data_IF_673007040660
#
_entry.id   IF_673007040660
#
_cell.length_a   1.000
_cell.length_b   1.000
_cell.length_c   1.000
_cell.angle_alpha   90.00
_cell.angle_beta   90.00
_cell.angle_gamma   90.00
#
_symmetry.space_group_name_H-M   'P 1'
#
loop_
_entity.id
_entity.type
_entity.pdbx_description
1 polymer ?
#
# COMPACT_ATOMS: atom_id res chain seq x y z
N UNK A 1 6.54 -6.13 4.23
CA UNK A 1 6.34 -5.40 5.72
C UNK A 1 5.63 -5.96 6.33
N UNK A 2 4.30 -6.42 6.15
CA UNK A 2 3.32 -7.84 6.88
C UNK A 2 3.97 -8.33 7.10
N UNK A 3 4.08 -9.26 6.24
CA UNK A 3 5.04 -10.60 6.86
C UNK A 3 6.14 -10.64 7.63
N UNK A 4 6.73 -9.92 7.51
CA UNK A 4 7.98 -9.50 8.43
C UNK A 4 7.65 -9.35 9.64
N UNK A 5 6.25 -8.63 10.11
CA UNK A 5 5.73 -8.28 11.29
C UNK A 5 5.43 -9.71 12.16
N UNK A 6 4.67 -10.76 11.16
CA UNK A 6 4.52 -11.96 11.70
C UNK A 6 5.57 -12.33 11.86
N UNK A 7 7.00 -12.69 11.16
CA UNK A 7 8.00 -13.37 11.40
C UNK A 7 8.67 -13.08 13.00
N UNK A 8 8.41 -11.50 13.01
CA UNK A 8 9.05 -11.03 14.05
C UNK A 8 8.39 -11.50 15.91
N UNK A 9 7.20 -10.63 15.61
CA UNK A 9 6.57 -10.74 17.00
C UNK A 9 5.43 -12.43 16.44
N UNK A 10 5.38 -13.37 15.91
CA UNK A 10 4.44 -14.10 15.40
C UNK A 10 2.75 -13.18 15.83
N UNK A 11 2.05 -14.01 16.59
CA UNK A 11 0.49 -13.21 16.27
C UNK A 11 0.18 -11.88 17.29
N UNK A 12 1.25 -11.45 18.36
CA UNK A 12 0.83 -10.64 19.49
C UNK A 12 0.48 -9.10 18.52
N UNK A 13 0.75 -8.62 17.44
CA UNK A 13 0.80 -7.80 16.80
C UNK A 13 -0.39 -7.85 15.73
N UNK A 14 -0.99 -8.79 15.99
CA UNK A 14 -2.39 -9.22 15.15
C UNK A 14 -2.91 -7.62 15.47
N UNK A 15 -3.73 -7.30 16.48
CA UNK A 15 -4.61 -6.15 16.99
C UNK A 15 -4.00 -5.04 16.06
N UNK A 16 -2.76 -5.14 16.37
CA UNK A 16 -1.91 -3.39 15.31
C UNK A 16 -2.07 -2.83 14.17
N UNK A 17 -1.81 -4.77 13.41
CA UNK A 17 -2.47 -5.15 11.74
C UNK A 17 -3.71 -4.40 11.66
N UNK A 18 -4.77 -5.03 12.68
CA UNK A 18 -5.68 -4.55 11.69
C UNK A 18 -6.63 -3.37 12.36
N UNK A 19 -5.71 -2.59 13.27
CA UNK A 19 -6.11 -1.01 13.45
C UNK A 19 -5.26 -0.12 12.61
N UNK A 20 -4.47 -0.51 12.07
CA UNK A 20 -4.14 0.16 10.66
C UNK A 20 -4.84 -0.09 9.60
N UNK A 21 -5.42 -0.92 8.96
CA UNK A 21 -5.61 -1.40 8.21
C UNK A 21 -7.14 -0.42 8.89
N UNK A 22 -8.15 -0.41 9.28
CA UNK A 22 -9.68 0.14 9.64
C UNK A 22 -9.34 1.39 10.00
N UNK A 23 -8.29 2.16 10.59
CA UNK A 23 -8.74 3.40 11.05
C UNK A 23 -8.24 4.29 9.82
N UNK A 24 -7.64 4.34 9.22
CA UNK A 24 -6.92 5.34 8.05
C UNK A 24 -7.83 5.06 6.69
N UNK A 25 -9.12 3.85 6.72
CA UNK A 25 -10.02 4.11 5.80
C UNK A 25 -10.73 5.61 6.38
N UNK A 26 -11.07 5.59 7.70
CA UNK A 26 -12.24 6.72 8.29
C UNK A 26 -11.49 8.24 8.27
N UNK A 27 -10.32 8.32 8.04
CA UNK A 27 -9.07 9.53 7.44
C UNK A 27 -9.36 9.92 6.26
N UNK A 28 -9.23 8.73 5.54
CA UNK A 28 -9.71 8.71 3.55
C UNK A 28 -11.07 9.25 3.65
N UNK A 29 -12.01 8.47 4.49
CA UNK A 29 -13.30 8.64 3.64
C UNK A 29 -13.97 10.30 4.24
N UNK A 30 -13.56 10.84 5.54
CA UNK A 30 -13.97 12.22 5.55
C UNK A 30 -12.70 13.23 4.76
N UNK A 31 -11.92 13.34 4.59
CA UNK A 31 -11.13 13.72 3.32
C UNK A 31 -11.66 13.62 2.01
N UNK A 32 -12.03 12.55 1.67
CA UNK A 32 -12.94 12.43 0.28
C UNK A 32 -14.83 13.09 0.52
N UNK A 33 -15.06 12.90 1.81
CA UNK A 33 -16.11 13.10 2.05
C UNK A 33 -15.92 15.04 1.81
N UNK A 34 -15.31 15.65 1.73
CA UNK A 34 -15.05 16.93 1.83
C UNK A 34 -14.53 17.27 0.41
N UNK A 35 -13.79 16.72 -0.27
CA UNK A 35 -13.35 16.84 -1.68
C UNK A 35 -14.88 16.81 -2.60
N UNK A 36 -16.03 16.27 -2.49
CA UNK A 36 -16.67 15.35 -2.85
C UNK A 36 -18.14 16.90 -2.55
N UNK A 37 -17.96 17.22 -1.20
CA UNK A 37 -18.60 18.17 -1.22
C UNK A 37 -18.38 19.97 -1.80
N UNK A 38 -17.17 20.06 -2.00
CA UNK A 38 -16.22 21.34 -2.03
C UNK A 38 -15.90 21.40 -3.36
N UNK A 39 -15.63 20.06 -4.08
CA UNK A 39 -15.76 20.33 -5.50
C UNK A 39 -14.07 20.41 -5.56
N UNK A 40 -13.27 20.94 -4.52
CA UNK A 40 -11.84 21.45 -4.83
C UNK A 40 -10.81 20.43 -4.36
N UNK A 41 -9.62 20.18 -4.98
CA UNK A 41 -8.35 19.71 -4.78
C UNK A 41 -8.03 19.43 -2.90
N UNK A 42 -7.43 18.72 -2.64
CA UNK A 42 -7.23 17.98 -1.62
C UNK A 42 -6.22 19.47 -1.19
N UNK A 43 -5.20 19.60 -2.12
CA UNK A 43 -4.57 20.49 -1.94
C UNK A 43 -5.10 21.99 -1.97
N UNK A 44 -5.78 22.70 -2.68
CA UNK A 44 -6.63 23.80 -2.98
C UNK A 44 -7.04 23.53 -1.09
N UNK A 45 -7.59 22.70 -0.51
CA UNK A 45 -8.49 22.42 0.61
C UNK A 45 -7.19 22.62 2.07
N UNK A 46 -6.10 21.87 1.88
CA UNK A 46 -4.97 22.79 2.54
C UNK A 46 -4.63 24.06 2.80
N UNK A 47 -4.78 24.77 1.26
CA UNK A 47 -4.34 26.15 1.16
C UNK A 47 -5.43 26.96 1.92
N UNK A 48 -6.78 26.73 1.80
CA UNK A 48 -7.53 27.12 2.37
C UNK A 48 -7.05 27.72 4.56
N UNK A 49 -6.45 26.44 4.95
CA UNK A 49 -6.62 26.16 6.09
C UNK A 49 -6.27 27.06 6.88
N UNK A 50 -6.60 27.62 8.09
CA UNK A 50 -6.26 28.75 9.12
C UNK A 50 -4.51 28.36 9.51
N UNK A 51 -3.49 29.43 10.16
CA UNK A 51 -2.45 29.22 10.45
C UNK A 51 -1.30 30.17 9.48
N UNK A 52 -0.01 30.05 9.92
CA UNK A 52 0.79 30.61 8.80
C UNK A 52 0.66 30.39 7.36
N UNK A 53 0.57 31.56 6.82
CA UNK A 53 0.64 31.75 5.31
C UNK A 53 1.80 32.46 4.90
N UNK A 54 2.41 31.84 3.97
CA UNK A 54 3.65 32.47 3.36
C UNK A 54 3.12 33.13 1.73
N UNK A 55 3.53 33.66 1.35
CA UNK A 55 3.42 34.68 -0.39
C UNK A 55 4.27 35.07 -0.92
N UNK A 56 4.41 33.70 -2.54
CA UNK A 56 4.90 33.74 -2.99
C UNK A 56 4.55 34.16 -4.31
N UNK A 57 5.11 35.31 -5.03
CA UNK A 57 4.99 35.56 -6.39
C UNK A 57 3.81 36.33 -6.55
N UNK A 58 2.94 36.57 -5.63
CA UNK A 58 1.22 36.90 -4.86
C UNK A 58 0.73 36.18 -4.80
N UNK A 59 0.89 34.81 -4.71
CA UNK A 59 0.03 33.22 -4.46
C UNK A 59 0.15 33.36 -3.22
N UNK A 60 -1.10 33.50 -2.20
CA UNK A 60 -0.63 33.29 -0.28
C UNK A 60 -1.11 31.59 -0.06
N UNK A 61 -0.40 31.31 0.35
CA UNK A 61 0.20 29.33 0.86
C UNK A 61 0.10 29.27 2.13
N UNK A 62 -1.08 28.40 2.78
CA UNK A 62 -0.62 27.95 3.82
C UNK A 62 0.48 27.12 4.05
N UNK A 63 0.91 27.25 5.25
CA UNK A 63 1.97 26.29 5.76
C UNK A 63 1.74 24.39 5.66
N UNK A 64 0.78 23.85 5.78
CA UNK A 64 0.54 22.72 5.19
C UNK A 64 1.00 22.48 3.84
N UNK A 65 0.39 23.09 2.94
CA UNK A 65 1.12 22.92 1.91
C UNK A 65 2.35 22.82 1.58
N UNK A 66 3.13 23.46 2.36
CA UNK A 66 4.74 23.60 2.39
C UNK A 66 5.04 22.26 3.22
N UNK A 67 4.55 22.15 3.93
CA UNK A 67 4.58 20.62 4.59
C UNK A 67 4.39 19.39 3.74
N UNK A 68 3.69 19.34 2.87
CA UNK A 68 2.89 18.67 1.66
C UNK A 68 4.22 18.28 0.87
N UNK A 69 4.62 19.44 0.19
CA UNK A 69 5.74 19.52 -0.60
C UNK A 69 7.23 19.20 0.13
N UNK A 70 7.55 18.90 1.59
CA UNK A 70 8.96 18.25 2.28
C UNK A 70 8.30 16.62 2.21
N UNK A 71 6.91 16.89 2.34
CA UNK A 71 6.84 14.92 2.40
C UNK A 71 6.79 14.63 0.80
N UNK A 72 6.88 14.78 0.12
CA UNK A 72 6.60 14.43 -1.52
C UNK A 72 8.38 14.07 -1.63
N UNK A 73 9.60 14.39 -1.14
CA UNK A 73 10.58 14.08 -1.14
C UNK A 73 11.02 12.38 -0.66
N UNK A 74 10.69 12.12 0.31
CA UNK A 74 10.89 10.79 0.99
C UNK A 74 9.69 10.08 0.12
N UNK A 75 8.98 10.57 -0.14
CA UNK A 75 7.66 9.64 -1.35
C UNK A 75 8.77 9.40 -2.50
N UNK A 76 9.08 10.36 -3.07
CA UNK A 76 9.77 10.05 -4.73
C UNK A 76 10.99 8.84 -4.63
N UNK A 77 11.54 8.71 -2.93
CA UNK A 77 12.84 7.99 -2.66
C UNK A 77 11.74 6.26 -2.55
N UNK A 78 11.22 6.68 -1.73
CA UNK A 78 10.21 5.28 -1.57
C UNK A 78 9.60 4.33 -3.38
N UNK A 79 9.54 5.33 -3.86
CA UNK A 79 9.22 4.82 -5.48
C UNK A 79 9.83 4.48 -5.99
N UNK A 80 11.15 4.70 -5.87
CA UNK A 80 12.29 4.25 -5.87
C UNK A 80 12.63 2.86 -5.70
N UNK A 81 12.69 2.68 -4.53
CA UNK A 81 12.85 1.76 -3.86
C UNK A 81 11.91 0.49 -4.18
N UNK A 82 10.38 0.97 -4.71
CA UNK A 82 9.51 -0.10 -4.72
C UNK A 82 10.19 -0.45 -6.30
N UNK A 83 10.39 0.37 -7.39
CA UNK A 83 11.15 0.38 -8.38
C UNK A 83 12.37 -0.72 -8.42
N UNK A 84 12.99 -0.43 -7.47
CA UNK A 84 14.20 -1.52 -7.03
C UNK A 84 13.49 -2.75 -6.84
N UNK A 85 12.62 -2.77 -6.07
CA UNK A 85 11.72 -4.05 -6.01
C UNK A 85 11.20 -5.00 -6.93
N UNK A 86 10.39 -4.23 -7.79
CA UNK A 86 10.28 -5.11 -8.85
C UNK A 86 11.10 -5.49 -9.43
N UNK A 87 12.32 -4.78 -10.02
CA UNK A 87 13.70 -5.28 -10.79
C UNK A 87 14.01 -6.47 -9.80
N UNK A 88 14.36 -6.62 -8.50
CA UNK A 88 14.74 -7.60 -7.91
C UNK A 88 14.11 -9.27 -7.95
N UNK A 89 12.66 -8.56 -8.13
CA UNK A 89 11.35 -9.85 -8.67
C UNK A 89 11.79 -10.27 -10.29
N UNK A 90 11.87 -9.19 -10.90
CA UNK A 90 12.15 -9.58 -12.48
C UNK A 90 13.79 -10.20 -12.79
N UNK A 91 14.36 -10.33 -12.02
CA UNK A 91 16.30 -10.41 -12.02
C UNK A 91 16.00 -11.54 -11.59
N UNK A 92 14.91 -12.40 -10.51
CA UNK A 92 14.78 -13.56 -9.87
C UNK A 92 14.21 -14.63 -10.99
N UNK A 93 13.28 -13.93 -12.07
CA UNK A 93 12.72 -14.48 -13.35
C UNK A 93 13.44 -14.95 -14.09
N UNK A 94 14.53 -13.84 -14.84
CA UNK A 94 15.36 -13.65 -15.70
C UNK A 94 16.57 -13.29 -15.29
N UNK A 95 17.80 -14.32 -14.80
CA UNK A 95 19.16 -13.84 -14.04
C UNK A 95 19.99 -13.01 -15.02
N UNK A 96 19.58 -13.27 -16.29
CA UNK A 96 20.35 -12.73 -17.29
C UNK A 96 20.62 -11.54 -17.31
N UNK A 97 19.75 -10.76 -17.31
CA UNK A 97 19.49 -9.32 -17.28
C UNK A 97 20.07 -8.75 -15.63
N UNK A 98 20.83 -7.25 -15.86
CA UNK A 98 21.11 -6.28 -14.40
C UNK A 98 19.89 -6.36 -13.73
N UNK A 99 20.08 -5.87 -12.21
CA UNK A 99 18.92 -5.48 -11.18
C UNK A 99 18.49 -3.62 -12.35
N UNK A 100 19.56 -3.14 -12.62
CA UNK A 100 19.72 -1.91 -13.12
C UNK A 100 19.05 -1.95 -14.23
N UNK A 101 19.14 -2.82 -15.26
CA UNK A 101 18.25 -2.80 -16.97
C UNK A 101 16.78 -3.19 -16.44
N UNK A 102 16.77 -3.85 -15.17
CA UNK A 102 15.44 -4.40 -14.75
C UNK A 102 14.68 -2.96 -14.42
N UNK A 103 15.18 -2.61 -13.71
CA UNK A 103 14.62 -0.47 -12.95
C UNK A 103 14.39 0.00 -14.35
N UNK A 104 15.56 -0.19 -15.75
CA UNK A 104 15.19 0.94 -16.03
C UNK A 104 13.99 0.58 -17.31
N UNK A 105 13.89 -0.56 -17.34
CA UNK A 105 12.57 -2.07 -18.48
C UNK A 105 11.50 -1.44 -17.46
N UNK A 106 11.02 -1.47 -16.24
CA UNK A 106 10.03 -1.27 -15.58
C UNK A 106 9.66 0.39 -15.77
N UNK A 107 10.13 1.34 -15.20
CA UNK A 107 10.37 2.39 -15.55
C UNK A 107 9.88 2.65 -16.99
N UNK A 108 10.05 2.38 -17.91
CA UNK A 108 9.91 2.84 -18.97
C UNK A 108 8.37 1.86 -19.71
N UNK A 109 8.65 1.00 -19.60
CA UNK A 109 6.55 0.35 -19.54
C UNK A 109 6.00 0.98 -18.44
N UNK A 110 6.29 1.36 -17.37
CA UNK A 110 5.31 2.50 -16.62
C UNK A 110 4.95 3.40 -16.98
N UNK A 111 5.74 4.39 -17.58
CA UNK A 111 6.01 5.58 -18.43
C UNK A 111 4.98 5.39 -19.63
N UNK A 112 5.37 4.30 -20.56
CA UNK A 112 4.67 4.10 -21.79
C UNK A 112 2.89 3.36 -21.71
N UNK A 113 2.86 3.11 -20.48
CA UNK A 113 1.57 2.45 -19.73
C UNK A 113 0.85 3.32 -19.47
N UNK A 114 1.22 4.70 -18.65
CA UNK A 114 0.52 5.72 -18.07
C UNK A 114 0.31 7.15 -19.14
N UNK A 115 1.47 6.86 -20.28
CA UNK A 115 0.97 8.00 -21.07
C UNK A 115 0.27 7.54 -22.42
N UNK A 116 0.24 6.09 -22.88
CA UNK A 116 -0.98 5.47 -24.18
C UNK A 116 -2.21 4.94 -23.63
N UNK A 117 -2.59 4.71 -22.11
CA UNK A 117 -3.26 3.90 -21.49
C UNK A 117 -4.30 4.71 -21.08
N UNK A 118 -5.67 4.24 -21.58
CA UNK A 118 -6.65 4.42 -20.97
C UNK A 118 -6.58 4.37 -19.61
N UNK A 119 -7.45 5.40 -18.40
CA UNK A 119 -7.26 5.01 -17.42
C UNK A 119 -8.01 3.63 -16.96
N UNK A 120 -9.56 3.69 -17.27
CA UNK A 120 -9.98 2.48 -17.44
C UNK A 120 -9.82 1.25 -17.70
N UNK A 121 -8.72 1.09 -18.76
CA UNK A 121 -7.93 -0.47 -19.26
C UNK A 121 -7.32 -0.82 -17.99
N UNK A 122 -5.97 0.15 -17.50
CA UNK A 122 -4.99 0.08 -16.42
C UNK A 122 -6.05 -0.31 -14.96
N UNK A 123 -6.75 0.36 -14.56
CA UNK A 123 -7.77 -0.18 -13.88
C UNK A 123 -8.19 -1.59 -13.65
N UNK A 124 -8.77 -2.04 -15.13
CA UNK A 124 -9.43 -3.24 -14.59
C UNK A 124 -8.23 -4.42 -14.41
N UNK A 125 -7.36 -3.80 -15.18
CA UNK A 125 -5.73 -5.03 -15.21
C UNK A 125 -5.24 -5.12 -13.87
N UNK A 126 -5.23 -3.88 -13.38
CA UNK A 126 -4.80 -3.66 -11.70
C UNK A 126 -5.39 -4.59 -11.15
N UNK A 127 -6.69 -4.39 -10.88
CA UNK A 127 -8.00 -5.09 -10.24
C UNK A 127 -7.58 -6.38 -10.10
N UNK A 128 -7.78 -6.80 -11.41
CA UNK A 128 -7.58 -8.39 -11.83
C UNK A 128 -6.13 -8.89 -11.26
N UNK A 129 -5.13 -8.15 -11.31
CA UNK A 129 -4.19 -8.55 -10.63
C UNK A 129 -3.50 -9.06 -9.31
N UNK A 130 -4.43 -7.57 -8.44
CA UNK A 130 -4.37 -7.90 -6.89
C UNK A 130 -5.64 -8.76 -6.44
N UNK A 131 -6.49 -9.24 -7.37
CA UNK A 131 -7.53 -9.61 -6.49
C UNK A 131 -7.38 -11.60 -6.90
N UNK A 132 -6.28 -11.96 -8.11
CA UNK A 132 -5.65 -13.19 -8.24
C UNK A 132 -4.41 -13.41 -7.14
N UNK A 133 -3.63 -12.42 -7.26
CA UNK A 133 -2.55 -12.38 -5.93
C UNK A 133 -3.04 -12.97 -4.69
N UNK A 134 -4.31 -11.88 -4.32
CA UNK A 134 -4.70 -12.36 -3.37
C UNK A 134 -5.96 -13.74 -2.91
N UNK A 135 -6.38 -13.82 -3.47
CA UNK A 135 -7.00 -15.05 -3.82
C UNK A 135 -5.49 -16.61 -3.77
N UNK A 136 -4.53 -16.59 -4.35
CA UNK A 136 -3.63 -17.72 -4.08
C UNK A 136 -2.89 -17.26 -3.21
N UNK A 137 -3.07 -16.32 -2.34
CA UNK A 137 -1.89 -15.99 -1.30
C UNK A 137 -2.89 -16.55 0.25
N UNK A 138 -4.47 -16.03 -0.07
CA UNK A 138 -5.60 -16.89 1.03
C UNK A 138 -5.29 -18.20 0.64
N UNK A 139 -5.76 -19.05 -0.62
CA UNK A 139 -5.38 -20.51 -0.99
C UNK A 139 -4.19 -21.05 -0.23
N UNK A 140 -3.45 -20.67 -0.20
CA UNK A 140 -2.24 -20.87 0.69
C UNK A 140 -1.93 -20.54 2.01
N UNK A 141 -2.68 -19.68 2.40
CA UNK A 141 -2.90 -19.72 4.20
C UNK A 141 -3.43 -20.30 4.61
N UNK A 142 -4.71 -20.88 3.30
CA UNK A 142 -5.50 -21.99 4.07
C UNK A 142 -5.02 -23.41 4.10
N UNK A 143 -3.88 -23.34 2.93
CA UNK A 143 -3.40 -24.93 2.66
C UNK A 143 -2.39 -24.80 4.15
N UNK A 144 -1.83 -23.77 4.60
CA UNK A 144 -0.95 -24.14 5.62
C UNK A 144 -1.71 -24.61 7.01
N UNK A 145 -2.68 -24.71 6.98
CA UNK A 145 -3.65 -25.38 8.16
C UNK A 145 -3.57 -26.81 8.28
N UNK A 146 -2.78 -27.44 6.90
CA UNK A 146 -2.99 -28.92 6.82
C UNK A 146 -1.28 -29.28 6.64
N UNK A 147 -0.36 -28.32 7.57
CA UNK A 147 0.79 -28.63 7.58
C UNK A 147 1.25 -28.89 8.92
N UNK A 148 2.81 -29.03 9.17
CA UNK A 148 3.44 -28.47 10.86
C UNK A 148 3.14 -27.02 10.85
N UNK A 149 2.34 -26.49 10.26
CA UNK A 149 2.67 -24.61 10.47
C UNK A 149 1.01 -24.29 10.98
N UNK A 150 0.11 -25.05 11.20
CA UNK A 150 -1.34 -24.87 11.69
C UNK A 150 -1.25 -23.70 12.44
N UNK A 151 -2.13 -22.89 12.68
CA UNK A 151 -2.67 -21.73 13.16
C UNK A 151 -3.61 -22.11 14.29
N UNK A 152 -3.39 -22.23 15.58
CA UNK A 152 -4.37 -21.96 16.81
C UNK A 152 -5.66 -20.89 16.84
N UNK A 153 -6.20 -21.58 17.40
CA UNK A 153 -7.40 -20.41 17.62
C UNK A 153 -6.81 -19.40 19.03
N UNK A 154 -5.90 -20.34 19.80
CA UNK A 154 -5.34 -19.31 20.97
C UNK A 154 -4.29 -18.71 20.30
N UNK A 155 -3.55 -18.65 19.59
CA UNK A 155 -3.01 -17.52 18.88
C UNK A 155 -2.59 -16.40 18.40
N UNK A 156 -4.27 -16.34 17.89
CA UNK A 156 -5.35 -15.35 17.07
C UNK A 156 -5.39 -14.90 18.07
N UNK A 157 -6.08 -15.13 19.48
CA UNK A 157 -7.01 -14.57 20.87
C UNK A 157 -6.11 -13.76 21.50
N UNK A 158 -4.81 -14.65 21.63
CA UNK A 158 -3.70 -13.73 21.89
C UNK A 158 -2.99 -12.71 21.38
N UNK A 159 -3.50 -12.67 19.90
CA UNK A 159 -3.14 -11.59 18.71
C UNK A 159 -4.07 -10.58 19.37
N UNK A 160 -5.10 -10.83 19.72
CA UNK A 160 -5.85 -9.38 20.16
C UNK A 160 -6.28 -8.85 21.80
N UNK A 161 -5.22 -9.71 21.83
CA UNK A 161 -5.32 -9.07 24.03
C UNK A 161 -4.61 -7.85 23.57
N UNK A 162 -3.97 -6.79 22.65
CA UNK A 162 -3.63 -5.55 22.90
C UNK A 162 -1.79 -5.89 23.78
N UNK A 163 -1.52 -6.72 23.72
CA UNK A 163 0.28 -6.97 23.98
C UNK A 163 0.62 -5.75 22.95
N UNK A 164 1.92 -5.36 23.32
CA UNK A 164 2.87 -4.08 22.78
C UNK A 164 3.93 -4.24 23.19
N UNK A 165 4.64 -5.26 22.53
CA UNK A 165 6.42 -5.59 23.08
C UNK A 165 7.18 -4.47 22.32
N UNK A 166 7.53 -3.84 23.31
CA UNK A 166 8.26 -2.34 23.04
C UNK A 166 9.67 -2.65 21.63
N UNK A 167 9.94 -3.60 21.93
CA UNK A 167 11.62 -4.31 20.86
C UNK A 167 10.82 -4.16 19.43
N UNK A 168 9.40 -4.69 19.29
CA UNK A 168 9.23 -4.25 18.26
C UNK A 168 8.44 -3.25 17.35
N UNK A 169 8.82 -1.80 18.13
CA UNK A 169 8.10 -0.72 17.80
C UNK A 169 8.50 -0.32 16.65
N UNK A 170 10.18 -0.12 16.02
CA UNK A 170 10.50 0.25 15.18
C UNK A 170 9.72 -0.34 14.00
N UNK A 171 9.66 -1.50 13.82
CA UNK A 171 8.86 -2.67 12.88
C UNK A 171 7.22 -2.35 12.81
N UNK A 172 6.90 -1.93 14.14
CA UNK A 172 5.34 -1.96 13.73
C UNK A 172 5.01 -0.72 13.42
N UNK A 173 5.77 0.84 13.63
CA UNK A 173 5.30 1.41 13.28
C UNK A 173 5.41 1.59 11.90
N UNK A 174 6.85 1.44 10.89
CA UNK A 174 6.86 1.04 9.88
C UNK A 174 6.09 0.39 9.42
N UNK A 175 5.35 -0.80 9.32
CA UNK A 175 4.16 -1.87 9.17
C UNK A 175 3.01 -0.48 9.42
N UNK A 176 2.57 0.00 10.43
CA UNK A 176 1.48 1.14 10.37
C UNK A 176 1.12 2.00 9.50
N UNK A 177 2.81 2.37 9.18
CA UNK A 177 2.62 3.36 7.95
C UNK A 177 2.30 2.58 6.76
N UNK A 178 2.68 1.67 6.35
CA UNK A 178 2.84 1.07 5.17
C UNK A 178 1.60 0.10 4.65
N UNK A 179 0.97 -0.42 5.74
CA UNK A 179 0.32 -1.74 5.68
C UNK A 179 -1.31 -0.85 5.47
N UNK A 180 -2.12 -1.50 4.65
CA UNK A 180 -3.77 -0.65 4.44
C UNK A 180 -3.65 0.30 2.97
N UNK A 181 -3.84 1.69 4.52
CA UNK A 181 -4.13 2.62 2.72
C UNK A 181 -2.83 3.49 3.33
N UNK A 182 -2.26 3.75 2.77
CA UNK A 182 -0.93 4.90 3.28
C UNK A 182 -1.36 6.51 2.85
N UNK A 183 -0.23 7.13 3.31
CA UNK A 183 -0.72 8.40 3.46
C UNK A 183 -0.59 9.44 1.92
N UNK A 184 -0.10 8.74 1.05
CA UNK A 184 -0.27 9.03 -0.34
C UNK A 184 -1.32 8.39 -1.08
N UNK A 185 -1.96 7.67 -0.73
CA UNK A 185 -3.14 6.76 -1.28
C UNK A 185 -4.14 7.21 -1.07
N UNK A 186 -4.42 7.64 0.36
CA UNK A 186 -5.27 8.53 1.00
C UNK A 186 -5.63 10.08 0.00
N UNK A 187 -4.51 10.98 0.57
CA UNK A 187 -4.60 11.81 -0.65
C UNK A 187 -4.58 11.54 -2.44
N UNK A 188 -4.19 10.43 -3.40
CA UNK A 188 -4.86 9.92 -4.39
C UNK A 188 -5.94 9.92 -4.54
N UNK A 189 -6.60 9.17 -3.87
CA UNK A 189 -7.96 9.01 -3.72
C UNK A 189 -8.52 10.56 -3.97
N UNK A 190 -8.64 11.22 -3.65
CA UNK A 190 -9.51 12.27 -3.80
C UNK A 190 -9.17 12.77 -4.85
N UNK A 191 -8.27 12.69 -5.63
CA UNK A 191 -8.06 12.93 -7.11
C UNK A 191 -8.69 12.29 -7.98
N UNK A 192 -9.22 10.91 -7.47
CA UNK A 192 -9.71 10.11 -8.33
C UNK A 192 -11.18 9.80 -7.92
N UNK A 193 -11.57 10.88 -6.89
CA UNK A 193 -13.14 11.12 -6.52
C UNK A 193 -13.25 11.78 -7.61
N UNK A 194 -12.74 13.24 -7.79
CA UNK A 194 -12.32 13.65 -8.92
C UNK A 194 -12.87 13.57 -10.37
N UNK A 195 -11.95 12.44 -10.38
CA UNK A 195 -11.88 11.53 -11.66
C UNK A 195 -13.12 10.78 -12.23
N UNK A 196 -13.45 9.98 -11.38
CA UNK A 196 -14.67 9.69 -11.24
C UNK A 196 -15.72 10.11 -11.22
N UNK A 197 -15.87 11.49 -10.97
CA UNK A 197 -17.11 12.07 -11.10
C UNK A 197 -17.97 12.29 -9.58
N UNK A 198 -17.40 11.84 -7.98
CA UNK A 198 -18.33 12.34 -7.47
C UNK A 198 -18.27 13.02 -6.69
N UNK A 199 -17.92 14.22 -7.37
CA UNK A 199 -18.03 16.00 -7.41
C UNK A 199 -19.43 15.82 -8.08
N UNK A 200 -20.00 15.80 -8.73
CA UNK A 200 -21.48 15.49 -9.33
C UNK A 200 -21.54 16.69 -10.41
N UNK A 201 -22.24 17.37 -11.07
CA UNK A 201 -22.50 18.25 -11.81
C UNK A 201 -22.15 19.58 -10.95
N UNK A 202 -21.70 20.22 -11.90
CA UNK A 202 -21.70 22.22 -10.99
C UNK A 202 -23.61 22.54 -10.33
N UNK A 203 -24.41 21.41 -10.70
CA UNK A 203 -25.72 21.44 -9.84
C UNK A 203 -25.56 21.62 -8.23
N UNK A 204 -26.29 22.73 -7.38
CA UNK A 204 -26.22 22.43 -5.98
C UNK A 204 -26.95 21.47 -5.75
N UNK A 205 -27.65 20.75 -6.18
CA UNK A 205 -28.41 19.62 -5.36
C UNK A 205 -27.88 18.60 -4.61
N UNK A 206 -28.60 19.00 -3.16
CA UNK A 206 -28.31 18.47 -1.65
C UNK A 206 -28.54 16.92 -1.99
N UNK A 207 -29.32 16.18 -2.80
CA UNK A 207 -29.58 15.04 -2.97
C UNK A 207 -28.41 14.62 -3.65
N UNK A 208 -28.17 14.80 -4.92
CA UNK A 208 -27.65 14.48 -5.85
C UNK A 208 -26.30 13.79 -5.06
N UNK A 209 -25.67 15.31 -4.45
CA UNK A 209 -24.01 15.21 -3.59
C UNK A 209 -24.13 14.02 -2.32
N UNK A 210 -25.53 14.06 -1.59
CA UNK A 210 -25.54 13.12 -0.38
C UNK A 210 -25.46 11.56 -1.36
N UNK A 211 -25.80 11.59 -2.72
CA UNK A 211 -25.69 9.90 -2.93
C UNK A 211 -24.01 9.80 -3.99
N UNK A 212 -23.83 10.81 -4.01
CA UNK A 212 -22.11 10.80 -4.60
C UNK A 212 -21.60 10.53 -3.42
N UNK A 213 -21.92 10.89 -1.75
CA UNK A 213 -20.83 10.94 -0.43
C UNK A 213 -20.94 9.39 -0.65
N UNK A 214 -22.35 8.82 -0.46
CA UNK A 214 -22.99 7.60 -0.15
C UNK A 214 -21.88 6.52 -0.95
N UNK A 215 -22.13 6.84 -2.38
CA UNK A 215 -21.34 6.30 -3.56
C UNK A 215 -19.66 5.87 -3.12
N UNK A 216 -19.31 7.33 -3.25
CA UNK A 216 -17.85 7.24 -2.06
C UNK A 216 -17.44 6.28 -0.93
N UNK A 217 -18.07 6.39 0.12
CA UNK A 217 -18.30 5.90 1.15
C UNK A 217 -17.79 4.49 1.39
N UNK A 218 -19.22 4.02 0.24
CA UNK A 218 -19.41 2.32 -0.16
C UNK A 218 -18.05 1.64 -0.57
N UNK A 219 -17.04 2.81 -1.59
CA UNK A 219 -16.29 2.56 -2.46
C UNK A 219 -15.03 2.25 -1.48
N UNK A 220 -14.70 3.18 -0.40
CA UNK A 220 -14.05 2.86 0.60
C UNK A 220 -14.12 1.94 1.25
N UNK A 221 -14.80 1.64 1.89
CA UNK A 221 -15.35 -0.18 2.56
C UNK A 221 -15.17 -1.24 1.82
N UNK A 222 -15.51 -0.78 0.67
CA UNK A 222 -15.20 -2.08 -0.11
C UNK A 222 -13.81 -2.36 -0.37
N UNK A 223 -13.13 -1.25 -0.93
CA UNK A 223 -11.39 -1.36 -0.85
C UNK A 223 -11.36 -1.86 0.72
N UNK A 224 -11.22 -1.65 1.93
CA UNK A 224 -10.77 -2.16 3.21
C UNK A 224 -11.30 -3.63 3.19
N UNK A 225 -12.44 -3.82 2.83
CA UNK A 225 -12.53 -5.51 2.97
C UNK A 225 -11.72 -6.03 2.12
N UNK A 226 -11.48 -6.08 1.08
CA UNK A 226 -10.78 -6.22 -0.01
C UNK A 226 -8.94 -5.97 0.59
N UNK A 227 -8.36 -5.00 1.05
CA UNK A 227 -7.11 -4.98 1.76
C UNK A 227 -7.26 -5.64 2.58
N UNK A 228 -7.89 -5.89 3.72
CA UNK A 228 -7.77 -6.97 4.50
C UNK A 228 -7.82 -8.18 4.59
N UNK A 229 -8.79 -8.63 3.00
CA UNK A 229 -8.44 -10.01 2.88
C UNK A 229 -7.49 -10.15 2.31
N UNK A 230 -6.45 -9.30 1.42
CA UNK A 230 -5.51 -9.42 0.66
C UNK A 230 -3.94 -9.54 1.70
N UNK A 231 -4.31 -8.65 2.74
CA UNK A 231 -3.22 -8.59 3.66
C UNK A 231 -3.17 -9.77 5.14
N UNK A 232 -4.30 -10.46 5.56
CA UNK A 232 -4.17 -11.32 6.60
C UNK A 232 -3.85 -12.29 6.33
N UNK A 233 -3.76 -12.98 4.89
CA UNK A 233 -3.22 -14.57 4.74
C UNK A 233 -1.95 -14.06 5.24
N UNK A 234 -1.03 -13.05 4.45
CA UNK A 234 0.69 -12.79 4.59
C UNK A 234 0.62 -12.81 5.83
N UNK A 235 0.20 -11.90 6.56
CA UNK A 235 0.46 -11.92 7.95
C UNK A 235 0.77 -12.83 8.94
N UNK A 236 -0.65 -13.77 8.38
CA UNK A 236 -0.73 -15.76 8.79
C UNK A 236 0.43 -16.24 8.50
N UNK A 237 0.50 -16.08 7.03
CA UNK A 237 2.23 -17.19 6.88
C UNK A 237 3.65 -16.62 7.40
N UNK A 238 3.55 -15.33 7.60
CA UNK A 238 4.64 -14.65 8.30
C UNK A 238 4.63 -15.14 9.75
N UNK A 239 3.08 -15.20 10.03
CA UNK A 239 3.50 -15.56 11.85
C UNK A 239 3.73 -17.13 12.20
N UNK A 240 3.13 -17.41 11.03
CA UNK A 240 2.85 -19.31 11.04
C UNK A 240 3.99 -19.99 10.71
N UNK A 241 4.62 -19.61 9.58
CA UNK A 241 5.73 -20.04 8.52
C UNK A 241 6.91 -19.45 9.22
N UNK A 242 7.73 -18.25 8.88
CA UNK A 242 8.41 -17.53 8.88
C UNK A 242 8.73 -17.32 10.83
N UNK A 243 8.05 -17.29 11.22
CA UNK A 243 8.37 -17.21 13.02
C UNK A 243 9.00 -18.32 13.41
N UNK A 244 8.92 -19.52 13.21
CA UNK A 244 9.01 -21.21 13.01
C UNK A 244 10.96 -21.09 12.42
N UNK A 245 11.32 -20.01 11.83
CA UNK A 245 12.73 -20.25 11.29
C UNK A 245 13.77 -19.50 11.60
N UNK A 246 14.54 -20.19 12.41
CA UNK A 246 15.98 -19.69 13.39
C UNK A 246 16.10 -18.65 13.06
N UNK A 247 16.58 -19.41 11.55
CA UNK A 247 17.95 -18.12 10.99
C UNK A 247 17.53 -16.45 10.46
N UNK A 248 15.83 -16.38 10.48
CA UNK A 248 15.50 -15.48 9.78
C UNK A 248 15.33 -14.59 11.62
N UNK A 249 14.74 -15.34 12.65
CA UNK A 249 15.05 -14.54 13.48
C UNK A 249 16.51 -14.25 14.28
N UNK A 250 17.39 -14.86 13.70
CA UNK A 250 18.33 -14.35 14.12
C UNK A 250 18.83 -12.81 13.72
N UNK A 251 18.05 -12.80 12.29
CA UNK A 251 18.44 -11.67 11.82
C UNK A 251 17.83 -10.80 11.89
N UNK A 252 16.25 -10.67 12.34
CA UNK A 252 15.12 -9.89 12.89
C UNK A 252 15.34 -9.11 14.44
N UNK A 253 16.06 -10.05 15.36
CA UNK A 253 16.81 -9.53 16.32
C UNK A 253 17.79 -8.91 16.21
N UNK A 254 18.93 -8.92 15.60
CA UNK A 254 20.05 -8.31 15.72
C UNK A 254 19.98 -7.28 14.44
N UNK A 255 19.71 -7.35 13.28
CA UNK A 255 20.07 -6.36 12.46
C UNK A 255 18.66 -5.50 12.08
N UNK A 256 18.98 -4.48 11.40
CA UNK A 256 18.10 -3.23 11.01
C UNK A 256 16.99 -4.19 10.29
N UNK A 257 15.75 -4.27 10.32
CA UNK A 257 14.61 -5.39 9.26
C UNK A 257 14.90 -4.78 8.12
N UNK A 258 15.78 -3.60 7.73
CA UNK A 258 15.86 -3.46 6.60
C UNK A 258 16.94 -4.17 5.62
N UNK A 259 17.59 -4.53 6.47
CA UNK A 259 18.77 -5.34 5.86
C UNK A 259 18.28 -7.13 5.31
N UNK A 260 16.86 -7.54 5.45
CA UNK A 260 16.43 -8.76 5.24
C UNK A 260 15.65 -8.71 3.59
N UNK A 261 16.39 -9.58 3.38
CA UNK A 261 15.76 -9.94 1.56
C UNK A 261 14.25 -10.54 1.79
N UNK A 262 13.85 -9.50 2.12
CA UNK A 262 12.12 -9.66 1.99
C UNK A 262 11.82 -10.72 1.31
N UNK A 263 12.04 -10.87 -0.24
CA UNK A 263 11.72 -11.20 -1.73
C UNK A 263 12.16 -12.93 -1.04
N UNK A 264 13.41 -13.21 -0.70
CA UNK A 264 13.96 -14.82 -0.27
C UNK A 264 13.24 -15.25 0.57
N UNK A 265 12.87 -14.10 1.82
CA UNK A 265 12.19 -14.69 2.67
C UNK A 265 10.49 -15.27 2.73
N UNK A 266 10.06 -14.57 1.67
CA UNK A 266 8.74 -14.74 1.31
C UNK A 266 8.62 -15.80 0.24
N UNK A 267 9.64 -15.66 -0.70
CA UNK A 267 9.81 -17.44 -1.59
C UNK A 267 9.81 -18.47 -0.42
N UNK A 268 10.92 -18.41 0.52
CA UNK A 268 10.56 -19.73 1.03
C UNK A 268 9.50 -19.67 2.10
N UNK A 269 9.04 -18.67 2.14
CA UNK A 269 7.61 -18.92 3.48
C UNK A 269 6.55 -19.65 2.28
N UNK A 270 6.54 -19.50 0.83
CA UNK A 270 5.42 -20.12 0.17
C UNK A 270 6.09 -21.65 -0.51
N UNK A 271 7.03 -21.93 -0.37
CA UNK A 271 8.11 -23.48 -0.58
C UNK A 271 7.92 -24.18 0.66
N UNK A 272 7.82 -23.30 1.69
CA UNK A 272 7.19 -24.29 2.94
C UNK A 272 6.49 -24.88 3.08
N UNK A 273 5.47 -24.19 3.04
CA UNK A 273 4.06 -24.46 2.48
C UNK A 273 3.78 -25.73 1.54
N UNK A 274 4.02 -25.13 0.46
CA UNK A 274 3.66 -26.01 -0.91
C UNK A 274 4.70 -26.51 -1.79
N UNK A 275 5.76 -26.56 -1.30
CA UNK A 275 7.24 -27.03 -1.85
C UNK A 275 8.32 -26.32 -2.75
N UNK A 276 9.04 -26.61 -3.46
CA UNK A 276 10.25 -25.53 -4.18
C UNK A 276 9.17 -25.10 -5.70
N UNK A 277 8.48 -26.04 -5.98
CA UNK A 277 7.72 -24.96 -7.70
C UNK A 277 6.93 -23.66 -6.95
N UNK A 278 6.49 -23.71 -5.71
CA UNK A 278 5.78 -22.26 -5.47
C UNK A 278 6.58 -21.43 -5.40
N UNK A 279 8.08 -21.64 -5.41
CA UNK A 279 8.96 -20.35 -5.83
C UNK A 279 8.92 -19.29 -6.56
N UNK A 280 8.44 -20.15 -7.85
CA UNK A 280 8.27 -19.90 -8.94
C UNK A 280 6.82 -18.94 -9.30
N UNK A 281 5.89 -19.61 -8.71
CA UNK A 281 4.53 -18.79 -8.38
C UNK A 281 4.46 -17.89 -7.68
N UNK A 282 5.41 -17.95 -6.76
CA UNK A 282 5.55 -16.54 -5.44
C UNK A 282 6.14 -15.25 -6.81
N UNK A 283 7.33 -15.75 -7.06
CA UNK A 283 7.82 -14.48 -8.14
C UNK A 283 7.68 -14.30 -8.78
N UNK A 284 6.37 -14.72 -9.79
CA UNK A 284 5.70 -14.48 -11.07
C UNK A 284 4.58 -13.44 -10.17
N UNK A 285 3.93 -13.83 -9.22
CA UNK A 285 2.92 -13.14 -8.07
C UNK A 285 3.74 -11.51 -8.15
N UNK A 286 4.56 -11.61 -7.38
CA UNK A 286 5.78 -10.65 -6.11
C UNK A 286 5.65 -9.59 -7.40
N UNK A 287 6.06 -10.07 -8.49
CA UNK A 287 6.63 -9.26 -9.97
C UNK A 287 5.36 -8.12 -10.23
N UNK A 288 4.14 -9.00 -10.85
CA UNK A 288 2.72 -8.21 -10.80
C UNK A 288 2.55 -7.16 -9.95
N UNK A 289 2.62 -8.24 -8.71
CA UNK A 289 1.99 -6.80 -7.55
C UNK A 289 3.17 -5.57 -7.14
N UNK A 290 3.88 -6.15 -6.96
CA UNK A 290 5.41 -4.76 -7.29
C UNK A 290 4.90 -3.69 -8.39
N UNK A 291 4.98 -4.28 -9.75
CA UNK A 291 5.07 -4.07 -10.67
C UNK A 291 3.47 -2.85 -10.80
N UNK A 292 2.17 -3.69 -10.32
CA UNK A 292 1.23 -3.05 -10.23
C UNK A 292 1.15 -1.92 -9.34
N UNK A 293 1.98 -1.95 -8.04
CA UNK A 293 1.87 -0.64 -7.01
C UNK A 293 2.88 0.46 -7.78
N UNK A 294 4.14 0.28 -8.53
CA UNK A 294 4.10 1.01 -9.11
C UNK A 294 3.64 1.93 -10.01
N UNK A 295 3.04 1.38 -11.08
CA UNK A 295 2.47 1.82 -11.77
C UNK A 295 1.16 3.01 -11.12
N UNK A 296 0.42 2.19 -10.07
CA UNK A 296 -0.60 2.96 -9.49
C UNK A 296 -0.03 3.99 -8.74
N UNK A 297 1.28 4.24 -7.92
CA UNK A 297 1.98 4.87 -7.48
C UNK A 297 2.14 6.24 -8.14
N UNK A 298 3.00 6.08 -9.13
CA UNK A 298 3.21 6.50 -10.11
C UNK A 298 2.01 7.57 -10.44
N UNK A 299 1.11 7.05 -11.29
CA UNK A 299 0.14 7.48 -11.35
C UNK A 299 -0.79 8.18 -10.45
N UNK A 300 -0.55 8.26 -9.52
CA UNK A 300 -1.46 9.44 -8.00
C UNK A 300 -0.21 9.97 -8.04
N UNK A 301 1.20 9.72 -7.70
CA UNK A 301 2.23 11.10 -7.38
C UNK A 301 2.32 12.28 -8.78
N UNK A 302 1.88 11.55 -9.50
CA UNK A 302 2.30 12.53 -10.77
C UNK A 302 0.82 13.42 -10.74
N UNK A 303 -0.16 13.13 -10.04
CA UNK A 303 -1.30 13.88 -10.28
C UNK A 303 -0.75 14.76 -8.82
N UNK A 304 -0.21 14.78 -8.07
CA UNK A 304 -0.20 15.52 -6.49
C UNK A 304 0.65 16.12 -6.75
N UNK A 305 1.98 16.63 -7.53
CA UNK A 305 3.30 16.99 -8.14
C UNK A 305 2.86 17.56 -9.68
N UNK A 306 2.03 17.77 -10.31
CA UNK A 306 1.02 18.49 -10.94
C UNK A 306 0.55 19.59 -10.33
N UNK A 307 -0.37 18.80 -9.54
CA UNK A 307 -1.37 20.11 -8.81
C UNK A 307 -0.40 21.03 -7.86
N UNK A 308 0.55 20.58 -7.13
CA UNK A 308 1.47 21.55 -6.19
C UNK A 308 1.88 22.72 -7.72
N UNK A 309 2.26 22.46 -8.47
CA UNK A 309 3.20 22.93 -9.36
C UNK A 309 2.29 23.95 -9.63
N UNK A 310 1.00 23.52 -9.78
CA UNK A 310 0.19 24.98 -10.51
C UNK A 310 -0.41 25.48 -9.56
N UNK A 311 -0.66 25.18 -8.06
CA UNK A 311 -0.65 26.16 -7.20
C UNK A 311 0.38 26.87 -6.88
N UNK A 312 1.28 26.62 -6.93
CA UNK A 312 2.67 27.49 -6.24
C UNK A 312 3.52 27.82 -6.81
N UNK A 313 4.08 27.54 -8.56
CA UNK A 313 5.10 27.53 -8.92
C UNK A 313 4.39 28.12 -10.30
#
# INVERSE_FOLDING_TARGET
>A
MTPLLGAAAGFLLLWWLLLSMWSKPIIQAEISRYVVVTKKTFLEAFADMPGFKTTIQGKTTSWLVWFMFIGVIPSIAGMGGLAGAVAEAGNSMFPFLSVEIWVGVSCLITWLLLYLGSYRSLEKTLLAMVLLFSFITMLIAISMQLTEFQVSAVQISEGLKFSFPTEYLPLALAVFGFTGISYGEIMAYTYWCLEKGYAGSKSDNIEETQNWIKTMQTDVWVTVFFITLGTLPFFFLGAGVLNNVNELQEILATSSFWEVDVISALQNMFSLVLGDWAKWLFIILAFFVLFSTLLSGTAAFTRTISDLSLIHI
#
